data_IF_562945561756
#
_entry.id   IF_562945561756
#
_cell.length_a   1.000
_cell.length_b   1.000
_cell.length_c   1.000
_cell.angle_alpha   90.00
_cell.angle_beta   90.00
_cell.angle_gamma   90.00
#
_symmetry.space_group_name_H-M   'P 1'
#
loop_
_entity.id
_entity.type
_entity.pdbx_description
1 polymer ?
#
# COMPACT_ATOMS: atom_id res chain seq x y z
N UNK A 1 -5.27 8.62 -29.08
CA UNK A 1 -4.45 9.72 -28.24
C UNK A 1 -5.32 9.03 -26.84
N UNK A 2 -4.34 8.40 -26.18
CA UNK A 2 -4.08 7.06 -25.12
C UNK A 2 -4.85 7.92 -23.61
N UNK A 3 -5.77 7.94 -22.99
CA UNK A 3 -6.22 8.93 -22.06
C UNK A 3 -5.17 8.73 -20.98
N UNK A 4 -5.06 9.97 -20.13
CA UNK A 4 -3.99 9.64 -18.49
C UNK A 4 -4.00 8.54 -18.00
N UNK A 5 -3.95 7.56 -18.41
CA UNK A 5 -3.66 5.85 -17.68
C UNK A 5 -3.59 6.71 -15.87
N UNK A 6 -2.31 7.13 -16.00
CA UNK A 6 -2.46 7.57 -14.14
C UNK A 6 -3.43 8.16 -13.14
N UNK A 7 -4.51 8.79 -14.17
CA UNK A 7 -5.83 8.82 -13.16
C UNK A 7 -6.52 7.60 -13.13
N UNK A 8 -6.98 6.85 -14.43
CA UNK A 8 -7.64 5.72 -14.11
C UNK A 8 -6.86 4.69 -12.98
N UNK A 9 -5.63 4.69 -13.43
CA UNK A 9 -4.66 3.88 -12.33
C UNK A 9 -4.80 4.30 -11.25
N UNK A 10 -4.83 5.67 -10.41
CA UNK A 10 -5.43 6.36 -9.07
C UNK A 10 -6.67 6.04 -8.79
N UNK A 11 -7.71 6.18 -9.83
CA UNK A 11 -9.21 5.90 -9.46
C UNK A 11 -8.92 4.14 -9.17
N UNK A 12 -8.60 3.70 -9.81
CA UNK A 12 -8.89 2.02 -9.54
C UNK A 12 -8.11 1.83 -8.28
N UNK A 13 -7.15 2.38 -8.06
CA UNK A 13 -6.30 2.18 -6.75
C UNK A 13 -7.31 2.81 -5.40
N UNK A 14 -7.86 3.79 -5.48
CA UNK A 14 -8.81 4.05 -4.55
C UNK A 14 -10.05 2.91 -4.55
N UNK A 15 -10.71 2.44 -5.82
CA UNK A 15 -12.00 1.94 -5.64
C UNK A 15 -11.82 0.42 -5.03
N UNK A 16 -10.16 -0.35 -5.62
CA UNK A 16 -10.01 -1.38 -4.97
C UNK A 16 -9.36 -1.51 -4.07
N UNK A 17 -9.07 -0.50 -3.00
CA UNK A 17 -8.34 -0.38 -1.84
C UNK A 17 -6.65 -0.79 -2.01
N UNK A 18 -6.35 -0.53 -3.26
CA UNK A 18 -5.44 -1.42 -3.40
C UNK A 18 -3.73 -0.47 -2.88
N UNK A 19 -2.85 -0.85 -2.21
CA UNK A 19 -1.91 0.16 -1.83
C UNK A 19 -0.81 0.17 -2.95
N UNK A 20 -0.64 1.21 -3.03
CA UNK A 20 0.41 1.56 -4.00
C UNK A 20 2.22 1.74 -3.43
N UNK A 21 2.86 1.02 -3.66
CA UNK A 21 3.96 0.65 -3.46
C UNK A 21 5.02 1.89 -3.76
N UNK A 22 4.92 2.57 -5.18
CA UNK A 22 5.80 3.24 -5.53
C UNK A 22 5.63 4.34 -4.43
N UNK A 23 4.26 4.99 -4.21
CA UNK A 23 3.98 5.79 -3.66
C UNK A 23 4.37 5.86 -1.53
N UNK A 24 4.04 4.41 -1.46
CA UNK A 24 4.76 4.32 -0.43
C UNK A 24 6.11 4.67 -0.02
N UNK A 25 6.90 4.07 -1.21
CA UNK A 25 8.43 4.30 -0.88
C UNK A 25 8.64 5.31 -1.62
N UNK A 26 8.00 5.99 -2.26
CA UNK A 26 8.08 7.69 -2.14
C UNK A 26 8.02 8.49 -0.93
N UNK A 27 7.14 8.28 -0.29
CA UNK A 27 6.42 8.85 1.17
C UNK A 27 7.85 8.60 2.54
N UNK A 28 8.13 7.23 2.40
CA UNK A 28 8.90 6.93 3.32
C UNK A 28 10.42 7.29 3.18
N UNK A 29 10.57 8.05 1.86
CA UNK A 29 11.62 8.43 1.70
C UNK A 29 11.63 10.25 1.74
N UNK A 30 10.44 10.55 1.87
CA UNK A 30 10.40 11.91 2.32
C UNK A 30 10.58 12.09 3.56
N UNK A 31 9.72 11.25 4.30
CA UNK A 31 9.37 11.31 5.93
C UNK A 31 10.13 10.49 6.62
N UNK A 32 10.77 9.68 6.15
CA UNK A 32 11.76 8.69 7.67
C UNK A 32 13.13 8.71 6.27
N UNK A 33 14.16 9.65 6.13
CA UNK A 33 15.11 9.37 5.23
C UNK A 33 15.79 7.86 5.51
N UNK A 34 16.26 7.43 6.94
CA UNK A 34 16.88 7.14 8.02
C UNK A 34 16.24 5.53 7.84
N UNK A 35 14.99 5.31 7.81
CA UNK A 35 14.44 3.82 7.40
C UNK A 35 14.88 3.09 6.57
N UNK A 36 14.97 1.68 6.31
CA UNK A 36 15.03 0.84 5.19
C UNK A 36 14.07 0.52 4.42
N UNK A 37 13.92 0.64 3.02
CA UNK A 37 12.71 1.09 2.55
C UNK A 37 12.47 -0.84 2.55
N UNK A 38 11.28 -1.27 2.86
CA UNK A 38 10.61 -2.47 2.59
C UNK A 38 10.33 -2.88 1.50
N UNK A 39 10.88 -4.37 0.97
CA UNK A 39 10.91 -4.68 -0.48
C UNK A 39 9.50 -4.81 -0.28
N UNK A 40 8.40 -4.92 -1.76
CA UNK A 40 7.43 -4.93 -2.55
C UNK A 40 6.68 -6.44 -1.67
N UNK A 41 7.07 -7.29 -1.60
CA UNK A 41 6.79 -8.26 -0.84
C UNK A 41 6.43 -7.92 1.01
N UNK A 42 7.46 -7.79 1.45
CA UNK A 42 7.26 -6.98 2.78
C UNK A 42 5.55 -6.20 3.17
N UNK A 43 5.62 -5.00 2.23
CA UNK A 43 4.87 -3.86 2.44
C UNK A 43 3.21 -4.35 2.02
N UNK A 44 3.65 -5.47 1.18
CA UNK A 44 1.94 -6.33 0.59
C UNK A 44 1.43 -7.14 2.16
N UNK A 45 2.61 -8.28 2.35
CA UNK A 45 2.53 -8.80 3.82
C UNK A 45 2.20 -8.19 4.66
N UNK A 46 2.83 -6.87 5.59
CA UNK A 46 1.93 -6.23 6.16
C UNK A 46 1.01 -5.61 6.26
N UNK A 47 0.66 -5.13 5.04
CA UNK A 47 -0.86 -4.94 4.21
C UNK A 47 -1.50 -5.70 4.65
N UNK A 48 -1.58 -6.58 4.02
CA UNK A 48 -2.41 -8.61 4.32
C UNK A 48 -2.68 -8.34 5.85
N UNK A 49 -1.33 -8.70 6.41
CA UNK A 49 -1.54 -8.48 8.09
C UNK A 49 -2.51 -7.60 9.00
N UNK A 50 -2.45 -6.71 8.26
CA UNK A 50 -3.04 -5.43 9.26
C UNK A 50 -4.65 -5.55 8.60
N UNK A 51 -5.04 -5.93 7.53
CA UNK A 51 -6.64 -6.35 6.93
C UNK A 51 -6.77 -7.92 7.42
N UNK A 52 -6.35 -8.50 7.23
CA UNK A 52 -6.72 -10.02 7.58
C UNK A 52 -5.94 -11.13 8.81
N UNK A 53 -5.35 -10.18 9.32
CA UNK A 53 -4.23 -11.35 10.50
C UNK A 53 -5.18 -10.54 11.62
N UNK A 54 -5.86 -9.77 12.01
CA UNK A 54 -7.03 -9.19 12.34
C UNK A 54 -8.30 -10.20 12.27
N UNK A 55 -8.10 -11.54 12.45
CA UNK A 55 -8.85 -12.47 11.91
C UNK A 55 -10.12 -12.35 13.77
N UNK A 56 -10.88 -12.53 13.56
CA UNK A 56 -11.98 -11.97 15.17
C UNK A 56 -11.39 -12.29 16.44
N UNK A 57 -10.42 -11.77 17.23
CA UNK A 57 -9.75 -11.57 18.54
C UNK A 57 -11.55 -12.16 19.02
N UNK A 58 -11.57 -13.06 19.34
CA UNK A 58 -12.68 -13.46 20.41
C UNK A 58 -12.20 -13.28 21.41
N UNK A 59 -12.22 -12.06 22.31
CA UNK A 59 -12.65 -11.65 22.96
C UNK A 59 -13.85 -12.38 24.00
N UNK A 60 -13.74 -13.22 24.97
CA UNK A 60 -14.70 -13.93 24.78
C UNK A 60 -16.13 -13.83 25.60
#
# INVERSE_FOLDING_TARGET
>A
MWPDLSRAAALLRRIAGMPDYGAHVAHLRRAHPDRPVPTRKEFFDEYLRTRYADGPTRCC
#
